data_IF_366972473305
#
_entry.id   IF_366972473305
#
_cell.length_a   1.000
_cell.length_b   1.000
_cell.length_c   1.000
_cell.angle_alpha   90.00
_cell.angle_beta   90.00
_cell.angle_gamma   90.00
#
_symmetry.space_group_name_H-M   'P 1'
#
loop_
_entity.id
_entity.type
_entity.pdbx_description
1 polymer ?
#
# COMPACT_ATOMS: atom_id res chain seq x y z
N UNK A 1 26.06 -4.24 18.65
CA UNK A 1 25.38 -3.22 17.47
C UNK A 1 24.87 -3.63 16.69
N UNK A 2 25.23 -4.83 15.66
CA UNK A 2 24.56 -5.70 14.70
C UNK A 2 22.85 -6.13 14.97
N UNK A 3 23.06 -6.75 16.42
CA UNK A 3 21.70 -7.90 16.19
C UNK A 3 20.98 -6.45 16.50
N UNK A 4 20.97 -5.68 17.18
CA UNK A 4 19.68 -3.72 17.42
C UNK A 4 19.70 -3.90 15.84
N UNK A 5 20.29 -3.39 14.95
CA UNK A 5 20.14 -2.93 14.12
C UNK A 5 19.38 -3.99 13.34
N UNK A 6 19.71 -5.45 13.05
CA UNK A 6 18.54 -6.27 12.00
C UNK A 6 17.50 -6.47 13.01
N UNK A 7 17.09 -6.67 14.10
CA UNK A 7 15.44 -6.62 14.73
C UNK A 7 14.58 -5.11 14.93
N UNK A 8 15.42 -4.22 14.68
CA UNK A 8 14.95 -2.53 14.67
C UNK A 8 14.51 -2.39 13.39
N UNK A 9 15.60 -2.33 12.19
CA UNK A 9 15.49 -1.71 11.09
C UNK A 9 13.75 -2.38 10.15
N UNK A 10 14.01 -3.74 10.26
CA UNK A 10 13.08 -4.15 9.33
C UNK A 10 11.41 -3.75 9.58
N UNK A 11 10.88 -3.66 10.82
CA UNK A 11 9.32 -3.41 11.31
C UNK A 11 8.92 -2.19 11.30
N UNK A 12 10.67 -1.54 11.57
CA UNK A 12 10.58 -0.01 11.52
C UNK A 12 10.17 0.47 9.70
N UNK A 13 11.21 0.03 9.08
CA UNK A 13 10.50 0.00 7.78
C UNK A 13 9.01 -0.01 7.35
N UNK A 14 8.39 -1.42 8.06
CA UNK A 14 7.09 -1.37 8.01
C UNK A 14 6.20 -0.96 8.44
N UNK A 15 6.47 -0.61 9.59
CA UNK A 15 5.50 0.27 10.05
C UNK A 15 5.17 1.64 9.15
N UNK A 16 6.38 2.05 8.55
CA UNK A 16 6.27 3.47 8.18
C UNK A 16 5.56 3.44 7.08
N UNK A 17 6.10 2.38 6.66
CA UNK A 17 5.30 2.33 4.93
C UNK A 17 3.86 1.62 4.90
N UNK A 18 3.28 1.12 6.14
CA UNK A 18 1.96 0.80 6.02
C UNK A 18 1.60 2.03 6.42
N UNK A 19 1.77 2.98 7.59
CA UNK A 19 1.21 3.98 8.03
C UNK A 19 1.16 5.23 6.92
N UNK A 20 2.34 4.82 5.63
CA UNK A 20 2.21 5.86 4.51
C UNK A 20 0.80 5.25 4.00
N UNK A 21 0.80 4.05 3.53
CA UNK A 21 -0.13 3.54 2.69
C UNK A 21 -1.47 3.56 3.14
N UNK A 22 -1.44 3.51 4.45
CA UNK A 22 -3.00 3.53 5.31
C UNK A 22 -3.56 5.40 4.98
N UNK A 23 -2.91 5.69 5.28
CA UNK A 23 -2.62 7.69 5.12
C UNK A 23 -3.42 7.67 3.91
N UNK A 24 -2.52 7.56 2.68
CA UNK A 24 -3.02 7.79 1.19
C UNK A 24 -4.34 7.07 0.99
N UNK A 25 -4.87 5.80 0.90
CA UNK A 25 -5.66 5.22 0.60
C UNK A 25 -7.19 5.83 1.83
N UNK A 26 -7.05 6.51 3.10
CA UNK A 26 -7.95 6.97 3.55
C UNK A 26 -8.22 8.50 3.15
N UNK A 27 -7.30 9.39 2.51
CA UNK A 27 -7.18 10.50 2.17
C UNK A 27 -8.16 10.45 1.09
N UNK A 28 -7.86 9.09 0.07
CA UNK A 28 -9.16 9.42 -1.18
C UNK A 28 -10.14 8.48 -0.77
N UNK A 29 -10.08 7.63 0.17
CA UNK A 29 -11.31 6.80 -0.19
C UNK A 29 -12.03 7.06 1.81
N UNK A 30 -11.96 7.56 2.21
CA UNK A 30 -12.47 8.31 3.49
C UNK A 30 -14.13 8.18 4.04
N UNK A 31 -14.55 8.02 2.64
CA UNK A 31 -16.17 8.15 3.09
C UNK A 31 -16.53 6.14 2.82
N UNK A 32 -15.60 5.68 2.42
CA UNK A 32 -16.13 3.80 2.43
C UNK A 32 -15.27 3.01 3.43
N UNK A 33 -16.35 2.10 3.39
CA UNK A 33 -15.91 1.15 5.00
C UNK A 33 -14.85 0.57 4.82
N UNK A 34 -14.28 0.02 3.12
CA UNK A 34 -13.34 -0.24 3.11
C UNK A 34 -11.76 0.33 3.08
N UNK A 35 -11.69 1.89 2.88
CA UNK A 35 -10.63 3.03 2.85
C UNK A 35 -10.71 3.04 4.51
N UNK A 36 -11.93 3.03 5.51
CA UNK A 36 -11.69 3.06 7.20
C UNK A 36 -11.16 1.46 7.41
N UNK A 37 -11.76 0.79 7.23
CA UNK A 37 -11.44 -0.68 7.78
C UNK A 37 -9.50 -0.72 7.62
N UNK A 38 -9.56 -0.53 6.42
CA UNK A 38 -7.80 -0.25 5.69
C UNK A 38 -6.56 0.62 6.14
N UNK A 39 -7.35 1.51 6.61
CA UNK A 39 -6.91 2.64 7.51
C UNK A 39 -6.35 1.89 9.07
N UNK A 40 -7.28 1.08 9.83
CA UNK A 40 -7.27 0.49 10.94
C UNK A 40 -6.53 -0.02 11.15
N UNK A 41 -6.49 -1.13 10.06
CA UNK A 41 -5.39 -2.08 10.18
C UNK A 41 -4.02 -1.47 9.71
N UNK A 42 -3.64 -1.10 9.01
CA UNK A 42 -2.34 0.05 9.11
C UNK A 42 -1.94 0.63 9.51
N UNK A 43 -2.59 1.39 10.71
CA UNK A 43 -2.58 1.85 11.66
C UNK A 43 -1.64 1.36 12.94
N UNK A 44 -2.59 0.36 13.32
CA UNK A 44 -1.95 -0.99 14.41
C UNK A 44 -0.73 -1.83 13.61
N UNK A 45 -0.59 -2.06 12.42
CA UNK A 45 0.40 -2.28 11.87
C UNK A 45 1.60 -1.28 12.20
N UNK A 46 1.44 -0.05 12.11
CA UNK A 46 2.52 1.12 12.33
C UNK A 46 2.78 1.39 13.22
N UNK A 47 2.32 0.99 14.43
CA UNK A 47 2.30 1.36 15.57
C UNK A 47 3.29 0.16 16.38
N UNK A 48 2.93 -0.83 15.63
CA UNK A 48 3.53 -2.30 15.93
C UNK A 48 5.05 -2.24 15.42
N UNK A 49 4.99 -1.86 14.21
CA UNK A 49 6.36 -1.39 13.96
C UNK A 49 7.21 -0.78 14.72
N UNK A 50 6.86 0.41 14.92
CA UNK A 50 7.54 1.29 15.88
C UNK A 50 8.00 0.54 17.12
N UNK A 51 7.15 0.43 17.89
CA UNK A 51 7.03 -0.40 19.24
C UNK A 51 8.23 -1.45 18.78
N UNK A 52 7.92 -2.89 18.08
CA UNK A 52 8.87 -3.31 17.95
C UNK A 52 10.15 -2.95 17.64
N UNK A 53 10.34 -2.61 16.82
CA UNK A 53 11.38 -1.53 16.30
C UNK A 53 12.61 -1.24 17.85
N UNK A 54 11.57 -0.29 18.51
CA UNK A 54 12.35 0.27 20.02
C UNK A 54 12.96 -1.32 20.79
N UNK A 55 12.26 -2.15 20.65
CA UNK A 55 12.46 -3.12 21.84
C UNK A 55 14.12 -3.48 22.11
N UNK A 56 15.43 -3.39 20.89
CA UNK A 56 16.17 -3.94 21.53
C UNK A 56 16.80 -3.05 22.18
N UNK A 57 16.71 -1.95 22.31
CA UNK A 57 17.42 -0.53 23.42
C UNK A 57 16.94 -0.74 24.18
N UNK A 58 15.81 -1.20 24.68
CA UNK A 58 15.25 -1.16 26.27
C UNK A 58 15.54 -2.10 27.04
N UNK A 59 16.78 -3.00 26.43
CA UNK A 59 16.87 -4.71 27.42
C UNK A 59 17.84 -4.13 28.60
N UNK A 60 17.86 -2.91 28.64
CA UNK A 60 18.89 -1.94 29.29
C UNK A 60 18.07 -2.17 30.96
N UNK A 61 16.72 -1.78 30.83
CA UNK A 61 15.59 -2.08 32.13
C UNK A 61 14.91 -3.21 32.42
N UNK A 62 14.35 -3.53 33.08
CA UNK A 62 13.51 -4.45 33.55
C UNK A 62 11.74 -3.88 33.28
N UNK A 63 11.60 -2.77 33.59
CA UNK A 63 10.70 -1.74 33.47
C UNK A 63 10.23 -1.13 32.37
N UNK A 64 11.16 -0.56 31.44
CA UNK A 64 11.41 -0.17 30.29
C UNK A 64 11.18 -1.68 29.25
N UNK A 65 11.69 -2.45 29.56
CA UNK A 65 11.39 -3.86 28.20
C UNK A 65 10.11 -4.07 28.95
N UNK A 66 9.32 -4.28 30.33
CA UNK A 66 7.86 -4.66 30.29
C UNK A 66 7.06 -3.41 29.40
N UNK A 67 7.23 -2.73 29.57
CA UNK A 67 6.21 -1.26 29.28
C UNK A 67 6.49 -1.50 27.44
N UNK A 68 7.44 -1.92 26.51
CA UNK A 68 7.44 -1.94 25.53
C UNK A 68 6.55 -2.90 24.91
N UNK A 69 6.99 -4.31 25.65
CA UNK A 69 6.51 -5.45 25.59
C UNK A 69 4.50 -5.06 25.40
N UNK A 70 4.58 -4.47 26.47
CA UNK A 70 2.79 -4.17 27.02
C UNK A 70 2.96 -3.34 25.83
N UNK A 71 3.17 -2.43 25.36
CA UNK A 71 2.59 -1.77 24.10
C UNK A 71 2.38 -1.92 23.03
N UNK A 72 3.99 -3.41 22.48
CA UNK A 72 3.68 -4.13 21.50
C UNK A 72 2.53 -5.04 21.53
N UNK A 73 1.94 -5.64 22.34
CA UNK A 73 0.89 -6.51 22.42
C UNK A 73 -0.91 -6.13 22.60
N UNK A 74 -0.47 -4.30 22.39
CA UNK A 74 -1.98 -3.95 21.94
C UNK A 74 -2.12 -3.95 20.48
N UNK A 75 -1.23 -3.39 19.56
CA UNK A 75 -1.33 -3.68 18.27
C UNK A 75 -1.34 -5.69 17.88
N UNK A 76 -0.68 -6.21 18.62
CA UNK A 76 -0.64 -7.76 18.08
C UNK A 76 -1.93 -8.29 18.40
N UNK A 77 -2.71 -7.55 19.67
CA UNK A 77 -4.22 -8.53 19.95
C UNK A 77 -5.14 -7.73 18.71
N UNK A 78 -5.04 -6.59 18.37
CA UNK A 78 -5.92 -6.18 17.34
C UNK A 78 -5.46 -6.42 15.44
N UNK A 79 -4.43 -6.95 15.45
CA UNK A 79 -3.64 -7.16 13.84
C UNK A 79 -5.14 -7.98 13.48
N UNK A 80 -5.66 -9.39 14.00
CA UNK A 80 -6.66 -10.45 13.47
C UNK A 80 -8.16 -9.74 13.33
N UNK A 81 -8.51 -9.13 14.28
CA UNK A 81 -9.52 -8.89 14.41
C UNK A 81 -9.95 -7.36 12.97
N UNK A 82 -9.24 -6.65 12.88
CA UNK A 82 -8.51 -5.93 12.19
C UNK A 82 -8.74 -6.08 10.78
N UNK A 83 -7.46 -7.25 10.43
CA UNK A 83 -7.67 -7.86 9.06
C UNK A 83 -8.84 -8.68 8.84
N UNK A 84 -9.66 -9.21 9.78
CA UNK A 84 -11.05 -9.78 9.56
C UNK A 84 -11.76 -8.81 9.21
N UNK A 85 -11.78 -7.19 9.73
CA UNK A 85 -12.70 -6.45 9.28
C UNK A 85 -12.41 -5.92 7.83
N UNK A 86 -11.48 -5.46 7.42
CA UNK A 86 -10.78 -5.15 6.28
C UNK A 86 -10.96 -6.43 5.35
N UNK A 87 -11.07 -7.58 5.28
CA UNK A 87 -11.49 -8.59 4.47
C UNK A 87 -13.00 -8.82 4.10
N UNK A 88 -13.88 -8.30 5.57
CA UNK A 88 -15.11 -8.42 5.28
C UNK A 88 -15.61 -7.28 4.52
N UNK A 89 -15.09 -6.08 4.80
CA UNK A 89 -15.35 -5.08 4.37
C UNK A 89 -15.08 -4.77 2.69
N UNK A 90 -14.01 -5.58 2.30
CA UNK A 90 -13.36 -5.76 1.15
C UNK A 90 -13.52 -6.38 -0.22
N UNK A 91 -14.53 -7.51 0.60
CA UNK A 91 -15.25 -8.36 -0.23
C UNK A 91 -16.93 -9.02 -0.19
N UNK A 92 -17.34 -7.07 0.96
CA UNK A 92 -18.49 -6.75 0.60
C UNK A 92 -19.78 -7.47 1.60
N UNK A 93 -19.06 -8.76 2.56
CA UNK A 93 -19.42 -9.93 3.43
C UNK A 93 -19.87 -9.37 5.18
N UNK A 94 -20.56 -8.00 4.98
CA UNK A 94 -20.28 -7.39 6.26
C UNK A 94 -21.65 -8.09 7.03
N UNK A 95 -22.65 -8.04 5.81
CA UNK A 95 -23.71 -8.88 6.84
C UNK A 95 -24.21 -10.32 7.21
N UNK A 96 -22.91 -10.69 6.50
CA UNK A 96 -23.17 -12.24 7.02
C UNK A 96 -22.23 -12.37 8.09
N UNK A 97 -20.88 -11.28 8.77
CA UNK A 97 -20.26 -11.51 9.46
C UNK A 97 -20.09 -10.53 10.52
N UNK A 98 -21.19 -9.65 10.64
CA UNK A 98 -21.44 -8.39 11.58
C UNK A 98 -21.23 -8.43 13.22
N UNK A 99 -21.78 -10.44 13.67
CA UNK A 99 -22.10 -10.61 14.86
C UNK A 99 -20.74 -11.05 14.81
N UNK A 100 -19.73 -11.82 14.18
CA UNK A 100 -18.65 -12.32 14.22
C UNK A 100 -17.79 -10.90 14.79
N UNK A 101 -17.65 -9.93 14.00
CA UNK A 101 -16.91 -9.28 14.27
C UNK A 101 -17.23 -8.26 15.43
N UNK A 102 -18.66 -7.92 15.65
CA UNK A 102 -18.95 -7.36 16.96
C UNK A 102 -18.49 -8.58 18.61
N UNK A 103 -17.94 -9.44 17.99
CA UNK A 103 -17.86 -10.40 18.89
C UNK A 103 -16.38 -10.28 19.39
N UNK A 104 -15.75 -10.30 18.38
CA UNK A 104 -13.98 -9.98 17.99
C UNK A 104 -13.68 -8.81 18.62
N UNK A 105 -14.51 -7.35 18.21
CA UNK A 105 -14.20 -6.22 19.12
C UNK A 105 -14.20 -6.67 20.58
N UNK A 106 -15.31 -7.29 20.80
CA UNK A 106 -15.57 -7.26 22.38
C UNK A 106 -14.50 -7.46 22.76
N UNK A 107 -13.99 -8.93 22.56
CA UNK A 107 -12.58 -9.82 23.37
C UNK A 107 -11.52 -9.28 22.80
N UNK A 108 -11.41 -8.65 22.17
CA UNK A 108 -9.74 -8.05 21.84
C UNK A 108 -10.05 -6.63 22.73
N UNK A 109 -11.12 -5.89 22.55
CA UNK A 109 -11.40 -5.11 23.96
C UNK A 109 -11.13 -5.32 26.07
N UNK A 110 -11.58 -6.75 25.85
CA UNK A 110 -11.22 -7.42 27.35
C UNK A 110 -9.60 -7.56 27.38
N UNK A 111 -9.17 -8.63 26.07
CA UNK A 111 -7.72 -9.16 25.85
C UNK A 111 -6.88 -7.12 26.47
N UNK A 112 -7.35 -6.00 25.68
CA UNK A 112 -6.73 -4.75 25.97
C UNK A 112 -6.59 -4.11 27.40
N UNK A 113 -8.13 -4.53 28.17
CA UNK A 113 -7.70 -4.32 29.42
C UNK A 113 -6.94 -4.85 30.24
N UNK A 114 -6.89 -6.43 29.84
CA UNK A 114 -5.52 -6.93 30.75
C UNK A 114 -4.30 -7.09 30.70
N UNK A 115 -3.90 -6.39 29.23
CA UNK A 115 -2.55 -6.09 28.66
C UNK A 115 -1.39 -5.40 29.72
N UNK A 116 -1.82 -4.41 30.75
CA UNK A 116 -1.35 -4.13 31.45
C UNK A 116 -0.90 -5.18 32.56
N UNK A 117 -1.30 -6.11 33.09
CA UNK A 117 -1.53 -7.00 34.07
C UNK A 117 -0.98 -8.13 33.97
N UNK A 118 -0.63 -8.68 35.30
CA UNK A 118 0.14 -10.28 35.41
C UNK A 118 -0.43 -11.30 34.54
N UNK A 119 -1.79 -10.88 34.00
CA UNK A 119 -2.74 -12.13 33.41
C UNK A 119 -2.24 -12.49 32.08
N UNK A 120 -1.24 -10.92 31.64
CA UNK A 120 -0.96 -10.79 29.90
C UNK A 120 0.45 -11.49 30.06
N UNK A 121 1.25 -10.92 30.73
CA UNK A 121 2.93 -11.39 30.79
C UNK A 121 3.23 -11.01 32.42
N UNK A 122 3.47 -12.47 32.89
CA UNK A 122 3.41 -12.98 34.01
C UNK A 122 4.87 -12.47 34.59
N UNK A 123 6.04 -12.36 33.90
CA UNK A 123 7.43 -11.55 34.37
C UNK A 123 8.09 -11.47 33.47
N UNK A 124 9.42 -10.59 33.32
CA UNK A 124 9.98 -10.14 32.13
C UNK A 124 11.38 -11.18 32.40
N UNK A 125 12.01 -12.64 32.31
CA UNK A 125 13.02 -13.14 31.98
C UNK A 125 14.34 -13.10 31.00
N UNK A 126 15.29 -13.51 31.43
CA UNK A 126 16.42 -13.46 30.30
C UNK A 126 16.38 -14.53 29.05
N UNK A 127 15.80 -14.14 27.55
CA UNK A 127 15.68 -16.07 26.93
C UNK A 127 16.57 -15.49 26.00
N UNK A 128 17.57 -16.57 25.14
CA UNK A 128 17.82 -16.61 23.48
C UNK A 128 18.77 -15.21 23.24
N UNK A 129 19.32 -14.98 24.32
CA UNK A 129 20.35 -13.65 24.18
C UNK A 129 19.41 -12.10 24.44
N UNK A 130 18.44 -12.19 24.93
CA UNK A 130 17.85 -11.16 25.20
C UNK A 130 17.88 -10.95 27.13
N UNK A 131 18.28 -9.52 26.91
CA UNK A 131 18.35 -9.51 28.85
C UNK A 131 16.72 -9.81 29.36
N UNK A 132 15.87 -9.39 28.63
CA UNK A 132 14.78 -9.41 29.08
C UNK A 132 13.41 -9.75 28.20
N UNK A 133 12.64 -11.03 28.33
CA UNK A 133 11.51 -11.09 27.49
C UNK A 133 10.41 -11.63 28.09
N UNK A 134 9.46 -11.75 27.66
CA UNK A 134 8.10 -11.42 28.19
C UNK A 134 7.88 -13.18 28.33
N UNK A 135 7.79 -13.73 30.00
CA UNK A 135 7.07 -15.00 30.11
C UNK A 135 5.49 -14.28 29.49
N UNK A 136 4.92 -15.59 28.83
CA UNK A 136 3.41 -15.42 28.89
C UNK A 136 2.52 -15.70 30.12
N UNK A 137 1.75 -14.73 30.39
CA UNK A 137 0.36 -15.06 31.24
C UNK A 137 -0.92 -15.74 30.55
N UNK A 138 -2.05 -16.06 31.44
CA UNK A 138 -2.78 -17.04 30.68
C UNK A 138 -3.57 -16.25 29.69
N UNK A 139 -3.76 -15.10 29.78
CA UNK A 139 -4.75 -13.62 28.47
C UNK A 139 -3.71 -13.84 27.41
N UNK A 140 -2.50 -13.70 27.48
CA UNK A 140 -1.95 -13.80 26.58
C UNK A 140 -1.79 -15.12 25.45
N UNK A 141 -2.15 -16.14 26.01
CA UNK A 141 -2.50 -17.47 25.09
C UNK A 141 -3.47 -16.90 24.13
N UNK A 142 -4.57 -16.56 25.42
CA UNK A 142 -5.54 -16.07 24.92
C UNK A 142 -5.67 -14.74 23.37
N UNK A 143 -5.12 -14.35 23.81
CA UNK A 143 -4.52 -12.99 22.39
C UNK A 143 -3.98 -13.81 21.16
N UNK A 144 -3.82 -14.75 21.58
CA UNK A 144 -2.16 -15.47 20.30
C UNK A 144 -3.70 -16.61 19.62
N UNK A 145 -4.80 -17.34 20.17
CA UNK A 145 -6.11 -17.61 19.57
C UNK A 145 -6.76 -17.08 19.04
N UNK A 146 -7.20 -15.83 19.70
CA UNK A 146 -7.65 -15.01 18.69
C UNK A 146 -7.32 -14.03 17.51
N UNK A 147 -5.90 -13.90 17.68
CA UNK A 147 -5.31 -13.52 16.62
C UNK A 147 -5.26 -14.56 15.31
N UNK A 148 -5.11 -15.65 15.69
CA UNK A 148 -4.98 -16.57 14.54
C UNK A 148 -6.20 -17.32 14.35
N UNK A 149 -7.56 -17.35 14.95
CA UNK A 149 -8.78 -17.31 14.72
C UNK A 149 -9.42 -16.41 13.75
N UNK A 150 -9.00 -15.23 14.09
CA UNK A 150 -9.20 -13.71 12.92
C UNK A 150 -8.39 -13.84 11.86
N UNK A 151 -7.41 -14.55 12.17
CA UNK A 151 -6.45 -14.25 10.33
C UNK A 151 -6.65 -15.53 9.71
N UNK A 152 -6.75 -17.32 10.18
CA UNK A 152 -7.75 -18.01 9.70
C UNK A 152 -8.95 -17.84 8.63
N UNK A 153 -9.63 -17.18 9.64
CA UNK A 153 -11.11 -16.43 9.50
C UNK A 153 -11.33 -15.50 8.32
N UNK A 154 -10.22 -15.01 8.22
CA UNK A 154 -10.06 -13.41 7.24
C UNK A 154 -9.39 -14.49 5.57
N UNK A 155 -8.14 -15.23 5.91
CA UNK A 155 -7.90 -16.10 4.90
C UNK A 155 -9.12 -16.54 3.99
N UNK A 156 -9.89 -17.52 4.50
CA UNK A 156 -10.92 -18.18 4.32
C UNK A 156 -12.01 -17.49 3.49
N UNK A 157 -12.04 -16.10 4.11
CA UNK A 157 -13.51 -15.08 3.30
C UNK A 157 -12.41 -14.92 1.77
N UNK A 158 -11.41 -14.00 1.97
CA UNK A 158 -10.69 -14.14 1.06
C UNK A 158 -10.65 -14.95 -0.38
N UNK A 159 -9.88 -16.05 0.41
CA UNK A 159 -9.71 -17.46 -0.53
C UNK A 159 -11.20 -17.60 -1.78
N UNK A 160 -12.44 -17.75 -0.24
CA UNK A 160 -13.45 -17.84 -0.78
C UNK A 160 -14.01 -16.86 -1.85
N UNK A 161 -13.83 -15.29 -1.71
CA UNK A 161 -14.12 -14.51 -2.81
C UNK A 161 -12.70 -14.63 -3.84
N UNK A 162 -11.70 -14.92 -3.84
CA UNK A 162 -10.89 -14.95 -5.08
C UNK A 162 -10.88 -16.04 -6.35
N UNK A 163 -12.03 -17.19 -5.45
CA UNK A 163 -12.57 -18.34 -6.22
C UNK A 163 -14.16 -17.54 -7.05
N UNK A 164 -14.86 -16.77 -6.92
CA UNK A 164 -15.65 -16.11 -7.66
C UNK A 164 -15.78 -15.01 -8.24
N UNK A 165 -14.22 -14.40 -7.87
CA UNK A 165 -13.78 -13.12 -8.80
C UNK A 165 -13.47 -13.68 -10.20
N UNK A 166 -13.89 -12.46 -11.06
CA UNK A 166 -12.76 -12.42 -11.94
C UNK A 166 -11.79 -11.60 -12.65
N UNK A 167 -10.99 -11.14 -13.07
CA UNK A 167 -10.10 -10.26 -13.62
C UNK A 167 -9.57 -9.58 -12.81
N UNK A 168 -9.62 -8.35 -12.87
CA UNK A 168 -8.75 -7.35 -11.69
C UNK A 168 -8.50 -7.75 -10.22
N UNK A 169 -10.06 -7.98 -9.83
CA UNK A 169 -10.67 -8.28 -8.89
C UNK A 169 -10.00 -9.18 -8.13
N UNK A 170 -9.91 -10.43 -8.93
CA UNK A 170 -9.35 -12.16 -8.56
C UNK A 170 -7.58 -11.67 -8.54
N UNK A 171 -6.80 -11.21 -9.37
CA UNK A 171 -5.71 -10.23 -8.95
C UNK A 171 -5.45 -9.72 -7.55
N UNK A 172 -6.32 -8.65 -7.52
CA UNK A 172 -6.43 -7.97 -6.07
C UNK A 172 -6.22 -8.93 -4.83
N UNK A 173 -7.35 -9.76 -4.94
CA UNK A 173 -7.60 -10.26 -4.02
C UNK A 173 -5.97 -11.69 -3.75
N UNK A 174 -5.58 -11.96 -5.05
CA UNK A 174 -4.50 -12.96 -4.71
C UNK A 174 -3.04 -12.26 -4.45
N UNK A 175 -2.99 -11.30 -4.63
CA UNK A 175 -1.67 -10.06 -4.09
C UNK A 175 -2.37 -10.04 -2.24
N UNK A 176 -3.23 -9.29 -2.09
CA UNK A 176 -3.54 -9.06 -0.46
C UNK A 176 -3.49 -10.32 0.26
N UNK A 177 -3.98 -11.31 -0.05
CA UNK A 177 -4.06 -12.65 0.19
C UNK A 177 -2.36 -13.33 0.29
N UNK A 178 -1.74 -13.70 0.01
CA UNK A 178 -0.49 -13.81 -0.62
C UNK A 178 0.56 -12.66 0.31
N UNK A 179 0.32 -11.52 -0.16
CA UNK A 179 1.35 -10.53 0.91
C UNK A 179 1.10 -10.81 2.77
N UNK A 180 -0.29 -10.57 2.87
CA UNK A 180 -1.00 -11.12 4.04
C UNK A 180 -0.32 -12.00 4.79
N UNK A 181 -0.12 -13.33 3.77
CA UNK A 181 -0.14 -14.60 4.66
C UNK A 181 1.43 -14.73 4.56
N UNK A 182 2.21 -13.90 3.54
CA UNK A 182 3.66 -13.74 4.20
C UNK A 182 4.26 -13.09 5.72
N UNK A 183 3.51 -11.85 5.39
CA UNK A 183 4.15 -11.00 6.38
C UNK A 183 3.68 -11.58 8.19
N UNK A 184 2.04 -12.33 8.23
CA UNK A 184 1.71 -13.17 8.94
C UNK A 184 2.71 -13.98 9.37
N UNK A 185 3.18 -15.16 8.27
CA UNK A 185 4.21 -16.44 8.63
C UNK A 185 5.47 -15.47 9.23
N UNK A 186 6.30 -14.33 8.58
CA UNK A 186 6.65 -13.72 9.39
C UNK A 186 6.85 -13.17 10.66
N UNK A 187 5.80 -12.77 11.05
CA UNK A 187 5.57 -12.48 12.11
C UNK A 187 4.84 -13.36 13.20
N UNK A 188 4.44 -14.13 12.80
CA UNK A 188 4.19 -15.61 13.61
C UNK A 188 5.48 -16.08 14.30
N UNK A 189 6.53 -15.89 13.94
CA UNK A 189 7.88 -16.76 14.42
C UNK A 189 8.54 -16.26 15.47
N UNK A 190 7.68 -14.46 15.63
CA UNK A 190 8.11 -14.13 17.30
C UNK A 190 7.12 -14.68 18.05
N UNK A 191 6.31 -15.72 18.15
CA UNK A 191 5.34 -16.49 19.42
C UNK A 191 6.96 -17.65 19.72
N UNK A 192 7.69 -18.15 18.73
CA UNK A 192 8.85 -19.17 19.29
C UNK A 192 9.42 -18.79 20.70
N UNK A 193 9.43 -17.67 20.63
CA UNK A 193 10.24 -17.44 22.23
C UNK A 193 9.06 -16.90 23.11
N UNK A 194 8.27 -16.78 22.93
CA UNK A 194 7.03 -16.63 23.90
C UNK A 194 6.70 -17.79 24.57
N UNK A 195 6.95 -19.10 23.87
CA UNK A 195 6.44 -20.38 24.20
C UNK A 195 7.99 -21.23 24.55
N UNK A 196 9.10 -20.46 24.65
CA UNK A 196 10.71 -21.57 25.03
C UNK A 196 11.28 -22.33 24.26
N UNK A 197 10.89 -21.86 22.25
CA UNK A 197 11.15 -22.48 21.41
C UNK A 197 12.69 -21.95 20.86
N UNK A 198 13.78 -22.34 20.67
CA UNK A 198 14.64 -21.32 20.35
C UNK A 198 15.12 -21.44 18.94
N UNK A 199 14.06 -20.41 17.89
CA UNK A 199 13.66 -20.68 16.69
C UNK A 199 14.31 -19.08 16.63
N UNK A 200 15.42 -18.52 16.27
CA UNK A 200 15.89 -16.82 15.96
C UNK A 200 14.39 -16.42 15.04
N UNK A 201 13.54 -15.02 15.58
CA UNK A 201 12.92 -15.11 14.10
C UNK A 201 13.56 -14.06 13.11
N UNK A 202 14.53 -15.17 12.24
CA UNK A 202 15.54 -14.87 11.22
C UNK A 202 14.42 -14.35 9.98
N UNK A 203 13.12 -14.44 9.78
CA UNK A 203 12.36 -14.07 9.19
C UNK A 203 11.70 -12.84 8.84
N UNK A 204 11.55 -12.26 9.86
CA UNK A 204 11.28 -10.82 10.09
C UNK A 204 11.47 -9.79 9.64
N UNK A 205 12.77 -9.85 9.13
CA UNK A 205 13.03 -8.82 7.86
C UNK A 205 11.99 -9.24 6.24
N UNK A 206 11.72 -10.01 6.02
CA UNK A 206 10.65 -10.28 5.26
C UNK A 206 9.46 -9.76 5.14
N UNK A 207 9.03 -9.49 6.39
CA UNK A 207 7.62 -8.96 7.11
C UNK A 207 7.38 -7.20 6.20
N UNK A 208 8.09 -6.74 5.90
CA UNK A 208 8.24 -5.85 5.23
C UNK A 208 7.52 -6.38 3.17
N UNK A 209 7.63 -7.34 3.12
CA UNK A 209 6.91 -7.42 1.78
C UNK A 209 5.48 -7.72 1.94
N UNK A 210 5.08 -7.20 2.90
CA UNK A 210 3.26 -7.05 3.16
C UNK A 210 3.33 -5.80 2.84
N UNK A 211 3.53 -4.86 3.08
CA UNK A 211 3.43 -3.50 2.60
C UNK A 211 3.52 -3.39 1.40
N UNK A 212 4.93 -3.93 0.70
CA UNK A 212 5.53 -3.89 -0.63
C UNK A 212 4.16 -4.25 -1.81
N UNK A 213 3.29 -5.59 -1.32
CA UNK A 213 2.76 -6.46 -1.81
C UNK A 213 1.03 -5.66 -1.95
N UNK A 214 0.93 -4.38 -0.97
CA UNK A 214 -0.32 -4.01 -1.50
C UNK A 214 -0.21 -2.70 -1.81
N UNK A 215 1.09 -2.30 -1.86
CA UNK A 215 2.08 -0.73 -2.92
C UNK A 215 1.73 -1.89 -4.32
N UNK A 216 2.13 -2.87 -4.88
CA UNK A 216 2.44 -3.40 -5.75
C UNK A 216 0.53 -3.49 -6.36
N UNK A 217 -0.26 -3.97 -5.41
CA UNK A 217 -1.56 -4.31 -6.17
C UNK A 217 -2.29 -2.77 -6.21
N UNK A 218 -1.65 -1.63 -5.69
CA UNK A 218 -2.10 -0.07 -6.05
C UNK A 218 -1.93 0.23 -7.33
N UNK A 219 -0.38 -0.41 -7.47
CA UNK A 219 -0.08 0.89 -8.63
C UNK A 219 0.00 0.17 -10.36
N UNK A 220 -0.57 -1.88 -10.00
CA UNK A 220 -0.26 -2.54 -10.47
C UNK A 220 -1.70 -2.96 -11.07
N UNK A 221 -2.76 -3.30 -10.01
CA UNK A 221 -3.88 -3.94 -10.28
C UNK A 221 -4.71 -2.85 -9.87
N UNK A 222 -5.01 -1.64 -9.62
CA UNK A 222 -5.60 -0.58 -9.50
C UNK A 222 -6.31 -0.80 -7.86
N UNK A 223 -5.55 -1.28 -7.13
CA UNK A 223 -6.33 -1.73 -5.89
C UNK A 223 -6.47 0.03 -5.26
N UNK A 224 -7.47 -0.21 -4.70
CA UNK A 224 -8.79 1.09 -4.44
C UNK A 224 -8.33 2.41 -5.63
N UNK A 225 -8.33 1.98 -6.72
CA UNK A 225 -7.99 3.06 -7.80
C UNK A 225 -7.33 4.56 -7.13
N UNK A 226 -6.58 4.60 -6.68
CA UNK A 226 -5.87 5.71 -6.51
C UNK A 226 -4.40 6.39 -7.04
N UNK A 227 -3.66 5.53 -7.76
CA UNK A 227 -2.98 5.04 -8.39
C UNK A 227 -2.29 6.66 -8.45
N UNK A 228 -2.89 7.87 -9.39
CA UNK A 228 -2.93 8.97 -9.37
C UNK A 228 -2.33 10.05 -8.23
N UNK A 229 -3.15 9.40 -7.01
CA UNK A 229 -3.20 9.97 -5.65
C UNK A 229 -1.86 9.82 -5.21
N UNK A 230 -1.41 8.31 -5.37
CA UNK A 230 -0.17 8.02 -4.87
C UNK A 230 1.35 8.29 -5.74
N UNK A 231 1.33 8.05 -7.14
CA UNK A 231 2.51 8.90 -7.80
C UNK A 231 2.60 10.14 -7.28
N UNK A 232 1.90 11.03 -6.99
CA UNK A 232 1.77 12.42 -6.99
C UNK A 232 2.42 12.37 -4.96
N UNK A 233 2.13 11.86 -4.28
CA UNK A 233 2.18 11.67 -3.37
C UNK A 233 3.93 11.56 -2.90
N UNK A 234 4.07 10.15 -3.79
CA UNK A 234 5.30 9.56 -3.73
C UNK A 234 6.59 10.50 -4.25
N UNK A 235 6.34 11.42 -5.53
CA UNK A 235 7.34 12.36 -5.89
C UNK A 235 7.41 13.21 -4.79
N UNK A 236 6.37 13.82 -4.15
CA UNK A 236 6.40 14.99 -3.45
C UNK A 236 7.09 14.82 -2.08
N UNK A 237 6.74 12.90 -1.23
CA UNK A 237 7.79 12.53 -0.32
C UNK A 237 9.12 12.75 -0.52
N UNK A 238 9.26 12.32 -1.67
CA UNK A 238 10.82 11.39 -2.21
C UNK A 238 11.18 12.88 -1.92
N UNK A 239 10.54 13.97 -2.99
CA UNK A 239 11.78 15.13 -3.22
C UNK A 239 11.90 15.67 -1.96
N UNK A 240 11.08 16.02 -1.28
CA UNK A 240 10.94 16.42 0.23
C UNK A 240 11.84 15.92 0.76
N UNK A 241 12.15 14.49 0.78
CA UNK A 241 13.27 13.70 1.80
C UNK A 241 14.59 14.27 1.62
N UNK A 242 14.38 13.87 -0.06
CA UNK A 242 16.31 14.14 -0.10
C UNK A 242 16.62 15.50 0.07
N UNK A 243 16.05 16.42 -0.38
CA UNK A 243 15.93 17.70 0.36
C UNK A 243 16.52 17.67 1.83
N UNK A 244 16.23 17.28 2.73
CA UNK A 244 15.60 17.22 4.23
C UNK A 244 17.00 16.64 4.00
N UNK A 245 17.71 15.56 3.65
CA UNK A 245 18.64 14.50 4.00
C UNK A 245 19.98 15.12 3.81
N UNK A 246 19.41 16.16 2.27
CA UNK A 246 21.66 16.64 2.02
C UNK A 246 21.54 17.74 2.98
N UNK A 247 20.13 18.45 3.74
CA UNK A 247 20.20 19.77 4.37
C UNK A 247 20.93 19.67 5.79
N UNK A 248 20.22 18.78 6.46
CA UNK A 248 20.53 17.98 7.69
C UNK A 248 22.29 17.64 8.35
N UNK A 249 23.07 16.97 7.17
CA UNK A 249 24.57 17.01 7.56
C UNK A 249 24.94 18.59 7.30
N UNK A 250 24.89 19.18 6.40
CA UNK A 250 25.14 20.72 6.10
C UNK A 250 25.12 21.50 7.10
N UNK A 251 23.54 20.95 8.09
CA UNK A 251 22.90 21.96 9.12
C UNK A 251 24.26 21.53 10.56
N UNK A 252 24.37 20.31 10.68
CA UNK A 252 25.21 19.84 11.81
C UNK A 252 26.55 20.34 11.95
N UNK A 253 27.27 20.60 10.30
CA UNK A 253 28.52 20.84 9.76
C UNK A 253 28.40 22.65 10.58
N UNK A 254 27.09 23.22 10.06
CA UNK A 254 26.88 24.71 9.92
C UNK A 254 26.89 25.66 11.44
N UNK A 255 26.59 24.17 12.22
CA UNK A 255 25.98 24.41 13.65
C UNK A 255 27.44 24.35 14.86
N UNK A 256 28.24 23.47 13.81
CA UNK A 256 29.71 22.91 14.67
C UNK A 256 30.47 23.98 14.16
N UNK A 257 30.73 24.63 13.33
CA UNK A 257 31.91 25.36 12.33
C UNK A 257 31.86 26.60 12.29
N UNK A 258 30.57 27.47 12.48
CA UNK A 258 30.20 28.94 12.05
C UNK A 258 29.00 29.12 12.88
N UNK A 259 28.66 29.02 14.29
CA UNK A 259 28.50 28.95 15.20
C UNK A 259 27.45 30.10 15.17
N UNK A 260 28.50 31.55 14.66
CA UNK A 260 27.68 33.32 15.30
C UNK A 260 26.97 33.49 13.70
N UNK A 261 26.80 32.66 12.52
CA UNK A 261 26.68 32.81 11.26
C UNK A 261 25.45 32.35 10.84
N UNK A 262 24.71 31.16 11.82
CA UNK A 262 23.79 30.10 11.62
C UNK A 262 22.77 30.83 11.16
N UNK A 263 22.40 31.66 11.72
CA UNK A 263 21.21 32.41 11.26
C UNK A 263 21.02 32.85 9.78
N UNK A 264 21.94 33.08 9.20
CA UNK A 264 22.10 33.35 8.27
C UNK A 264 22.69 32.22 6.95
N UNK A 265 23.19 31.42 7.61
CA UNK A 265 23.05 30.15 6.29
C UNK A 265 22.10 29.34 6.60
N UNK A 266 21.08 29.58 7.48
CA UNK A 266 19.89 28.97 7.39
C UNK A 266 19.02 29.70 6.24
N UNK A 267 18.94 31.08 6.06
CA UNK A 267 18.34 31.54 5.13
C UNK A 267 18.87 31.36 3.61
N UNK A 268 20.28 31.37 3.48
CA UNK A 268 20.91 30.65 2.15
C UNK A 268 20.70 29.18 2.15
N UNK A 269 20.55 28.19 2.89
CA UNK A 269 19.68 26.72 2.73
C UNK A 269 18.60 26.96 2.47
N UNK A 270 17.69 27.75 2.96
CA UNK A 270 16.23 28.24 2.82
C UNK A 270 16.27 28.55 0.97
N UNK A 271 16.98 29.19 0.64
CA UNK A 271 16.78 29.73 -0.91
C UNK A 271 17.71 28.54 -1.60
N UNK A 272 18.42 28.06 -1.24
CA UNK A 272 18.98 27.23 -2.32
C UNK A 272 17.61 25.86 -2.11
N UNK A 273 17.76 25.34 -1.07
CA UNK A 273 16.52 24.10 -1.13
C UNK A 273 15.36 24.13 -2.10
N UNK A 274 14.92 25.94 -1.82
CA UNK A 274 13.84 26.05 -2.51
C UNK A 274 13.84 26.46 -4.25
N UNK A 275 15.78 26.42 -4.50
CA UNK A 275 15.89 26.32 -5.92
C UNK A 275 16.15 25.12 -6.59
N UNK A 276 16.68 24.03 -5.82
CA UNK A 276 16.92 22.45 -6.27
C UNK A 276 15.38 22.40 -5.93
N UNK A 277 14.71 22.63 -5.19
CA UNK A 277 13.61 21.33 -4.58
C UNK A 277 12.45 20.59 -6.40
N UNK A 278 12.19 21.75 -7.53
CA UNK A 278 11.90 22.16 -8.76
C UNK A 278 12.39 20.80 -9.54
N UNK A 279 13.84 20.96 -9.50
CA UNK A 279 14.50 19.80 -10.18
C UNK A 279 14.74 18.24 -9.80
N UNK A 280 14.55 18.41 -8.30
CA UNK A 280 15.12 17.30 -7.38
C UNK A 280 13.21 16.46 -7.80
N UNK A 281 12.04 16.96 -7.48
CA UNK A 281 10.44 16.89 -7.98
C UNK A 281 10.56 16.43 -9.68
N UNK A 282 11.20 17.09 -10.17
CA UNK A 282 11.43 16.73 -11.65
C UNK A 282 12.17 15.30 -12.00
N UNK A 283 12.86 15.06 -11.47
CA UNK A 283 13.62 13.56 -11.49
C UNK A 283 12.69 12.82 -10.78
N UNK A 284 12.32 12.79 -9.53
CA UNK A 284 11.67 12.02 -8.92
C UNK A 284 10.25 11.48 -9.95
N UNK A 285 9.65 12.72 -10.46
CA UNK A 285 8.25 12.66 -11.61
C UNK A 285 8.70 11.69 -12.87
N UNK A 286 9.59 12.26 -13.13
CA UNK A 286 10.68 11.28 -14.14
C UNK A 286 10.61 9.84 -14.24
N UNK A 287 11.46 9.62 -12.90
CA UNK A 287 11.48 7.91 -12.29
C UNK A 287 10.55 7.67 -12.06
N UNK A 288 9.09 7.96 -11.49
CA UNK A 288 8.02 7.54 -10.99
C UNK A 288 7.14 7.17 -12.51
N UNK A 289 7.27 7.68 -12.72
CA UNK A 289 6.37 7.95 -14.55
C UNK A 289 7.25 6.59 -15.26
N UNK A 290 8.27 6.42 -15.37
CA UNK A 290 9.09 5.02 -16.31
C UNK A 290 8.62 3.84 -15.46
N UNK A 291 9.17 3.75 -14.12
CA UNK A 291 9.24 2.78 -13.32
C UNK A 291 7.75 1.87 -12.77
N UNK A 292 7.20 3.39 -12.20
CA UNK A 292 6.05 3.15 -11.60
C UNK A 292 4.65 3.27 -12.58
N UNK A 293 4.40 4.54 -13.02
CA UNK A 293 3.41 4.69 -13.65
C UNK A 293 3.14 4.91 -15.05
N UNK A 294 3.89 3.91 -15.90
CA UNK A 294 4.21 4.04 -17.12
C UNK A 294 3.05 4.03 -18.10
N UNK A 295 1.77 3.33 -17.74
CA UNK A 295 0.69 3.59 -18.33
C UNK A 295 -0.28 4.73 -18.31
N UNK A 296 -0.09 5.54 -17.34
CA UNK A 296 -0.12 7.20 -17.28
C UNK A 296 -0.05 8.15 -18.05
N UNK A 297 1.65 8.30 -18.71
CA UNK A 297 1.72 8.39 -19.77
C UNK A 297 1.61 8.37 -20.91
N UNK A 298 1.49 7.18 -21.06
CA UNK A 298 1.47 6.51 -22.50
C UNK A 298 0.10 7.39 -23.04
N UNK A 299 -1.01 7.20 -22.33
CA UNK A 299 -2.29 7.40 -22.67
C UNK A 299 -2.86 8.78 -22.96
N UNK A 300 -1.80 9.67 -21.92
CA UNK A 300 -2.20 10.91 -22.36
C UNK A 300 -1.52 11.83 -23.86
N UNK A 301 -0.24 11.05 -23.87
CA UNK A 301 0.56 11.32 -25.05
C UNK A 301 -0.03 10.80 -26.30
N UNK A 302 -0.62 9.59 -26.59
CA UNK A 302 -1.77 9.04 -27.17
C UNK A 302 -2.57 9.68 -27.83
N UNK A 303 -3.25 10.33 -26.16
CA UNK A 303 -4.89 10.81 -27.13
C UNK A 303 -4.21 12.33 -27.40
N UNK A 304 -3.07 12.78 -26.95
CA UNK A 304 -2.64 14.40 -27.35
C UNK A 304 -2.27 14.11 -28.71
N UNK A 305 -1.40 12.92 -29.36
CA UNK A 305 -0.94 12.94 -30.23
C UNK A 305 -2.08 12.59 -31.24
N UNK A 306 -3.02 11.85 -30.61
CA UNK A 306 -4.27 11.63 -31.60
C UNK A 306 -5.16 12.88 -31.84
N UNK A 307 -5.13 13.47 -31.14
CA UNK A 307 -6.17 14.64 -31.38
C UNK A 307 -5.27 15.81 -32.25
N UNK A 308 -3.70 15.45 -31.78
CA UNK A 308 -2.85 16.62 -32.65
C UNK A 308 -3.01 16.47 -34.35
N UNK A 309 -2.87 14.80 -34.65
CA UNK A 309 -3.25 14.40 -35.77
C UNK A 309 -4.94 14.66 -36.60
N UNK A 310 -5.84 14.43 -35.83
CA UNK A 310 -7.03 15.00 -36.01
C UNK A 310 -7.52 16.58 -36.27
N UNK A 311 -6.48 17.37 -35.50
CA UNK A 311 -6.85 18.74 -35.96
C UNK A 311 -5.57 19.16 -37.02
N UNK A 312 -4.58 18.32 -37.36
CA UNK A 312 -3.59 18.62 -38.47
C UNK A 312 -3.94 18.74 -39.81
N UNK A 313 -4.65 17.37 -39.97
CA UNK A 313 -4.91 16.78 -41.46
C UNK A 313 -6.67 17.62 -42.17
N UNK A 314 -6.68 17.93 -43.03
CA UNK A 314 -8.31 18.47 -43.61
C UNK A 314 -8.82 17.82 -44.69
N UNK A 315 -8.13 16.30 -45.05
CA UNK A 315 -8.13 15.46 -46.38
C UNK A 315 -8.52 14.05 -44.58
N UNK A 316 -10.00 13.96 -44.65
CA UNK A 316 -10.88 13.17 -44.35
C UNK A 316 -10.23 11.65 -44.44
N UNK A 317 -10.25 10.95 -45.05
CA UNK A 317 -9.50 10.41 -45.82
C UNK A 317 -8.15 9.40 -44.93
N UNK A 318 -7.33 10.37 -44.97
CA UNK A 318 -6.07 10.63 -44.57
C UNK A 318 -6.36 10.50 -42.82
N UNK A 319 -6.93 11.19 -42.29
CA UNK A 319 -7.20 11.22 -40.90
C UNK A 319 -7.82 9.54 -40.22
N UNK A 320 -8.77 9.20 -40.95
CA UNK A 320 -9.32 7.75 -40.53
C UNK A 320 -8.00 6.54 -41.10
N UNK A 321 -7.36 7.01 -42.00
CA UNK A 321 -6.47 5.67 -42.10
C UNK A 321 -5.02 6.00 -41.24
N UNK A 322 -4.91 6.78 -40.70
CA UNK A 322 -3.76 6.96 -39.82
C UNK A 322 -4.50 6.70 -38.19
N UNK A 323 -5.32 7.20 -37.90
CA UNK A 323 -6.44 7.11 -36.53
C UNK A 323 -6.57 5.52 -36.62
N UNK A 324 -6.92 5.01 -37.65
CA UNK A 324 -6.99 3.61 -37.55
C UNK A 324 -5.67 2.96 -37.36
N UNK A 325 -4.63 3.23 -37.75
CA UNK A 325 -3.01 2.33 -38.04
C UNK A 325 -2.70 2.76 -36.42
N UNK A 326 -3.01 3.97 -35.71
CA UNK A 326 -2.43 4.14 -34.60
C UNK A 326 -3.36 3.43 -33.36
N UNK A 327 -4.45 2.85 -33.32
CA UNK A 327 -5.47 2.00 -32.79
C UNK A 327 -5.04 1.08 -32.99
N UNK A 328 -5.28 0.61 -33.88
CA UNK A 328 -4.76 -1.17 -34.34
C UNK A 328 -3.39 -1.47 -33.82
N UNK A 329 -2.36 -0.78 -34.16
CA UNK A 329 -1.30 -1.01 -34.10
C UNK A 329 -0.75 -1.00 -31.90
N UNK A 330 -1.26 0.15 -31.47
CA UNK A 330 -0.87 0.82 -29.84
C UNK A 330 -2.31 -0.04 -29.19
N UNK A 331 -3.05 -0.05 -29.34
CA UNK A 331 -4.20 -0.63 -28.42
C UNK A 331 -4.28 -2.61 -29.46
N UNK A 332 -4.10 -3.00 -29.72
CA UNK A 332 -4.00 -4.20 -30.44
C UNK A 332 -5.63 -4.58 -30.79
N UNK A 333 -6.13 -3.60 -30.86
CA UNK A 333 -7.38 -4.31 -31.77
C UNK A 333 -7.63 -5.15 -32.92
N UNK A 334 -8.34 -6.18 -32.76
CA UNK A 334 -8.44 -7.18 -33.78
C UNK A 334 -8.96 -6.27 -35.08
N UNK A 335 -10.18 -5.64 -35.09
CA UNK A 335 -10.67 -4.80 -36.51
C UNK A 335 -11.39 -3.51 -35.32
N UNK A 336 -11.43 -2.66 -36.38
CA UNK A 336 -11.84 -1.21 -36.44
C UNK A 336 -12.36 -0.59 -37.20
N UNK A 337 -13.81 0.00 -37.12
CA UNK A 337 -14.57 0.38 -38.03
C UNK A 337 -15.12 2.17 -37.44
N UNK A 338 -15.24 2.71 -38.77
CA UNK A 338 -15.10 4.56 -38.39
C UNK A 338 -16.49 4.63 -39.14
N UNK A 339 -17.80 5.16 -38.43
CA UNK A 339 -19.29 5.74 -39.28
C UNK A 339 -19.29 6.88 -39.16
N UNK A 340 -19.58 7.28 -40.24
CA UNK A 340 -20.29 9.21 -40.00
C UNK A 340 -22.10 8.73 -40.42
N UNK A 341 -22.28 9.58 -39.28
CA UNK A 341 -23.66 9.19 -39.61
C UNK A 341 -24.36 10.95 -40.34
N UNK A 342 -25.25 10.42 -41.47
CA UNK A 342 -25.58 11.22 -42.66
C UNK A 342 -27.24 11.70 -41.96
N UNK A 343 -27.16 13.02 -41.46
CA UNK A 343 -28.76 12.90 -41.06
C UNK A 343 -29.95 13.22 -41.91
N UNK A 344 -29.45 13.40 -43.54
CA UNK A 344 -30.33 14.20 -44.85
C UNK A 344 -30.77 12.59 -45.15
N UNK A 345 -30.26 11.35 -44.55
CA UNK A 345 -30.29 10.14 -45.32
C UNK A 345 -30.46 8.90 -44.00
N UNK A 346 -30.60 9.43 -43.35
CA UNK A 346 -30.78 8.77 -41.64
C UNK A 346 -30.40 7.86 -41.95
N UNK A 347 -28.81 7.08 -42.56
CA UNK A 347 -28.19 6.14 -42.38
C UNK A 347 -26.75 6.59 -41.64
N UNK A 348 -26.19 5.35 -41.49
CA UNK A 348 -24.77 5.42 -41.27
C UNK A 348 -23.96 4.98 -42.63
N UNK A 349 -22.57 5.64 -42.47
CA UNK A 349 -21.98 5.27 -43.71
C UNK A 349 -20.38 4.74 -43.28
N UNK A 350 -19.85 4.03 -43.66
CA UNK A 350 -18.48 3.46 -43.54
C UNK A 350 -17.26 4.11 -43.93
N UNK A 351 -16.70 5.12 -43.19
CA UNK A 351 -15.86 5.84 -43.73
C UNK A 351 -14.41 5.15 -44.10
N UNK A 352 -14.71 3.95 -42.78
CA UNK A 352 -13.22 3.19 -42.70
C UNK A 352 -13.48 1.94 -41.66
N UNK A 353 -12.66 0.74 -42.76
CA UNK A 353 -13.02 -0.64 -42.26
C UNK A 353 -11.52 -1.12 -42.26
N UNK A 354 -11.12 -1.86 -41.12
CA UNK A 354 -10.56 -2.52 -40.81
C UNK A 354 -10.69 -4.17 -40.43
N UNK A 355 -10.69 -5.09 -40.76
CA UNK A 355 -10.84 -5.96 -39.87
C UNK A 355 -12.26 -7.24 -39.34
N UNK A 356 -13.73 -6.27 -40.03
CA UNK A 356 -15.11 -6.21 -40.01
C UNK A 356 -15.43 -6.87 -41.13
N UNK A 357 -16.19 -7.80 -41.46
CA UNK A 357 -16.68 -8.15 -42.89
C UNK A 357 -17.79 -7.78 -42.75
N UNK A 358 -17.79 -6.39 -43.80
CA UNK A 358 -19.19 -6.34 -44.02
C UNK A 358 -20.23 -6.59 -45.24
N UNK A 359 -19.71 -7.64 -45.71
CA UNK A 359 -20.47 -8.23 -46.89
C UNK A 359 -20.81 -7.07 -47.59
N UNK A 360 -20.06 -6.25 -48.29
CA UNK A 360 -19.90 -5.70 -49.29
C UNK A 360 -21.23 -4.09 -49.16
N UNK A 361 -21.55 -4.50 -47.91
CA UNK A 361 -22.95 -3.18 -47.72
C UNK A 361 -21.75 -1.93 -47.14
N UNK A 362 -22.00 -0.41 -47.65
CA UNK A 362 -21.34 0.57 -47.79
C UNK A 362 -22.07 1.30 -46.67
N UNK A 363 -23.08 1.22 -46.22
CA UNK A 363 -24.07 2.10 -45.05
C UNK A 363 -24.83 0.98 -44.33
N UNK A 364 -25.81 1.47 -43.41
CA UNK A 364 -26.10 0.64 -42.41
C UNK A 364 -27.41 2.12 -41.85
N UNK A 365 -28.67 1.29 -42.11
CA UNK A 365 -29.91 2.13 -41.39
C UNK A 365 -29.65 2.38 -40.17
N UNK A 366 -30.27 3.57 -39.59
CA UNK A 366 -30.41 4.43 -37.91
C UNK A 366 -31.36 3.39 -37.50
N UNK A 367 -31.06 2.04 -36.71
CA UNK A 367 -32.17 1.48 -35.59
C UNK A 367 -32.00 2.82 -34.88
N UNK A 368 -33.71 3.04 -34.76
CA UNK A 368 -34.02 3.52 -33.87
C UNK A 368 -34.24 2.98 -32.42
#
# INVERSE_FOLDING_TARGET
MDRIIIYSLPPLIMGILSGVLGYLVFHTKRKTKEGLSFLLLTIVIFFYGIFYSLFPTLQHSKTLSLLIFQLISVPTTLIGVLLLNFAINFTDKVEKYKNVLKIGYALSLLVLLGIPSKLYIKDMVPKFGWNYWAEPGVLHHFSVVLLFSYTILSFGILIGAYKKSKSEKKSQIRIITLGSGIGLLAGATNFFYWYNINIPPVIVPIIAIWPLSIWYAIVTKKLFDIKLVLRSSVVYLFSLLSVVLLFVPLKIISVQYFSDFVSFVDILFLFIALSIYPQIKNFYFNFANKYFFTSLYDSKEIISELSKKLTSTLEDKKIYSDLSNTIKDRLHARALGILSYKEKDNRYYIEFNSGFNTNNEDSFESNQ
#
